data_IF_565952261472
#
_entry.id   IF_565952261472
#
_cell.length_a   1.000
_cell.length_b   1.000
_cell.length_c   1.000
_cell.angle_alpha   90.00
_cell.angle_beta   90.00
_cell.angle_gamma   90.00
#
_symmetry.space_group_name_H-M   'P 1'
#
loop_
_entity.id
_entity.type
_entity.pdbx_description
1 polymer ?
#
# COMPACT_ATOMS: atom_id res chain seq x y z
N UNK A 1 -16.04 15.30 14.89
CA UNK A 1 -15.43 15.84 13.93
C UNK A 1 -15.08 15.36 12.74
N UNK A 2 -14.99 15.96 11.67
CA UNK A 2 -15.09 15.71 10.38
C UNK A 2 -13.23 16.65 10.10
N UNK A 3 -12.72 15.64 10.49
CA UNK A 3 -11.45 15.96 9.87
C UNK A 3 -11.36 17.17 8.63
N UNK A 4 -10.47 18.81 8.88
CA UNK A 4 -10.79 19.10 8.35
C UNK A 4 -9.27 19.25 6.81
N UNK A 5 -10.34 18.16 6.04
CA UNK A 5 -9.44 18.77 4.67
C UNK A 5 -8.72 19.63 3.90
N UNK A 6 -7.57 20.35 5.24
CA UNK A 6 -6.73 20.93 4.99
C UNK A 6 -5.93 20.22 3.22
N UNK A 7 -5.91 21.19 2.37
CA UNK A 7 -5.19 21.33 1.07
C UNK A 7 -3.87 21.17 0.56
N UNK A 8 -3.62 19.90 1.53
CA UNK A 8 -2.24 19.52 1.95
C UNK A 8 -1.54 19.16 0.13
N UNK A 9 -0.36 19.98 0.51
CA UNK A 9 0.25 19.58 -1.16
C UNK A 9 0.92 18.12 -1.02
N UNK A 10 0.81 17.77 -1.48
CA UNK A 10 1.81 16.73 -1.72
C UNK A 10 3.06 16.65 -2.76
N UNK A 11 4.28 16.07 -2.87
CA UNK A 11 5.15 16.03 -3.93
C UNK A 11 4.71 15.54 -5.36
N UNK A 12 5.23 15.87 -6.10
CA UNK A 12 5.03 15.46 -7.63
C UNK A 12 5.17 13.95 -7.14
N UNK A 13 6.68 13.66 -6.79
CA UNK A 13 6.94 12.32 -6.87
C UNK A 13 5.43 11.31 -6.12
N UNK A 14 5.22 11.57 -4.67
CA UNK A 14 4.03 10.80 -4.23
C UNK A 14 2.70 10.84 -5.25
N UNK A 15 2.22 12.02 -5.18
CA UNK A 15 1.10 12.26 -6.51
C UNK A 15 1.37 11.01 -7.89
N UNK A 16 2.49 11.03 -8.44
CA UNK A 16 3.03 10.15 -9.51
C UNK A 16 2.43 8.94 -9.22
N UNK A 17 2.81 8.31 -7.81
CA UNK A 17 3.00 6.74 -7.51
C UNK A 17 1.38 6.60 -6.88
N UNK A 18 0.89 7.46 -6.33
CA UNK A 18 -0.87 7.79 -6.04
C UNK A 18 -1.54 7.08 -7.17
N UNK A 19 -1.02 8.19 -8.86
CA UNK A 19 -1.96 7.83 -10.07
C UNK A 19 -1.61 6.34 -10.37
N UNK A 20 -0.20 6.12 -10.38
CA UNK A 20 0.63 4.76 -10.51
C UNK A 20 -0.68 3.62 -10.62
N UNK A 21 -0.79 3.32 -9.11
CA UNK A 21 -1.07 2.59 -7.98
C UNK A 21 -2.71 2.55 -8.52
N UNK A 22 -3.59 3.94 -8.78
CA UNK A 22 -4.90 4.07 -8.98
C UNK A 22 -5.16 3.22 -10.19
N UNK A 23 -4.49 3.39 -11.51
CA UNK A 23 -4.29 2.55 -12.72
C UNK A 23 -4.07 1.19 -12.64
N UNK A 24 -3.17 1.32 -11.38
CA UNK A 24 -2.97 -0.44 -11.67
C UNK A 24 -4.77 -1.08 -10.51
N UNK A 25 -4.91 -0.49 -9.99
CA UNK A 25 -6.21 -0.96 -8.67
C UNK A 25 -7.44 -1.18 -9.70
N UNK A 26 -7.47 -0.12 -11.03
CA UNK A 26 -8.61 -0.08 -11.85
C UNK A 26 -8.27 -1.59 -12.80
N UNK A 27 -7.17 -2.01 -13.32
CA UNK A 27 -6.38 -3.08 -14.01
C UNK A 27 -6.61 -4.60 -13.07
N UNK A 28 -6.50 -4.52 -11.86
CA UNK A 28 -6.81 -5.86 -11.03
C UNK A 28 -8.25 -5.65 -10.24
N UNK A 29 -9.32 -4.91 -10.67
CA UNK A 29 -10.68 -5.10 -11.09
C UNK A 29 -11.12 -5.00 -12.53
N UNK A 30 -10.26 -5.86 -12.68
CA UNK A 30 -11.03 -5.89 -14.57
C UNK A 30 -11.47 -4.63 -15.30
N UNK A 31 -10.71 -3.60 -14.82
CA UNK A 31 -11.37 -2.55 -16.11
C UNK A 31 -10.38 -1.83 -16.53
N UNK A 32 -10.25 -1.53 -17.78
CA UNK A 32 -9.73 -1.09 -18.96
C UNK A 32 -9.03 0.27 -18.40
N UNK A 33 -7.93 0.38 -18.29
CA UNK A 33 -6.99 1.22 -17.61
C UNK A 33 -6.61 2.18 -18.69
N UNK A 34 -6.26 1.93 -19.63
CA UNK A 34 -5.92 2.40 -20.79
C UNK A 34 -7.17 4.10 -21.25
N UNK A 35 -8.07 3.13 -21.30
CA UNK A 35 -9.71 3.78 -21.61
C UNK A 35 -10.70 5.18 -20.27
N UNK A 36 -9.78 4.32 -18.90
CA UNK A 36 -10.71 4.55 -17.84
C UNK A 36 -10.15 6.21 -17.38
N UNK A 37 -10.91 7.23 -17.29
CA UNK A 37 -10.73 8.36 -16.74
C UNK A 37 -10.81 8.24 -15.60
N UNK A 38 -9.53 8.34 -15.14
CA UNK A 38 -9.67 9.10 -13.09
C UNK A 38 -9.66 10.89 -12.89
N UNK A 39 -10.65 11.47 -12.27
CA UNK A 39 -11.36 12.55 -12.26
C UNK A 39 -10.31 13.52 -11.47
N UNK A 40 -10.56 12.69 -9.83
CA UNK A 40 -10.35 13.54 -9.22
C UNK A 40 -9.57 12.05 -7.67
N UNK A 41 -7.97 13.26 -7.19
CA UNK A 41 -7.35 11.77 -6.28
C UNK A 41 -7.41 12.82 -4.65
N UNK A 42 -7.97 12.11 -3.96
CA UNK A 42 -7.89 13.13 -2.11
C UNK A 42 -7.32 12.06 -1.27
N UNK A 43 -5.96 12.68 -0.49
CA UNK A 43 -5.72 12.34 0.63
C UNK A 43 -7.18 12.25 2.05
N UNK A 44 -7.51 11.64 2.56
CA UNK A 44 -8.58 11.23 3.66
C UNK A 44 -7.69 11.48 5.02
N UNK A 45 -6.47 10.43 4.95
CA UNK A 45 -6.09 10.46 6.43
C UNK A 45 -4.56 10.39 5.99
N UNK A 46 -3.75 11.46 6.58
CA UNK A 46 -2.25 11.23 6.88
C UNK A 46 -1.98 11.00 8.28
N UNK A 47 -0.98 10.13 8.64
CA UNK A 47 -0.68 9.85 9.93
C UNK A 47 1.05 10.08 9.26
N UNK A 48 1.86 11.29 9.73
CA UNK A 48 3.35 10.98 9.30
C UNK A 48 3.78 9.95 10.12
N UNK A 49 5.07 9.43 9.80
CA UNK A 49 6.30 8.64 10.55
C UNK A 49 6.25 8.91 11.79
N UNK A 50 6.91 8.26 12.80
CA UNK A 50 7.41 8.29 14.13
C UNK A 50 8.17 7.28 14.24
N UNK A 51 9.08 7.87 15.45
CA UNK A 51 10.40 6.92 15.78
C UNK A 51 9.77 5.98 15.97
N UNK A 52 8.28 5.39 16.88
CA UNK A 52 8.20 4.40 17.22
C UNK A 52 6.81 3.65 16.55
N UNK A 53 6.73 4.37 15.46
CA UNK A 53 5.52 4.45 14.32
C UNK A 53 5.75 4.42 12.75
N UNK A 54 5.04 3.27 12.01
CA UNK A 54 4.94 3.52 10.56
C UNK A 54 3.85 4.97 10.42
N UNK A 55 3.92 5.07 9.56
CA UNK A 55 2.67 6.07 9.08
C UNK A 55 2.07 5.88 7.89
N UNK A 56 0.84 6.72 8.14
CA UNK A 56 -0.38 6.05 7.25
C UNK A 56 -0.93 6.72 6.41
N UNK A 57 -1.41 6.40 5.29
CA UNK A 57 -2.23 7.30 3.94
C UNK A 57 -2.88 6.82 3.68
N UNK A 58 -3.88 7.41 3.63
CA UNK A 58 -5.29 6.74 2.86
C UNK A 58 -5.83 7.61 1.56
N UNK A 59 -5.75 7.34 0.42
CA UNK A 59 -6.50 8.27 -0.51
C UNK A 59 -7.70 7.63 -1.20
N UNK A 60 -8.73 8.35 -1.62
CA UNK A 60 -9.51 8.10 -2.24
C UNK A 60 -9.15 8.68 -4.30
N UNK A 61 -10.08 7.87 -4.64
CA UNK A 61 -9.64 8.54 -6.18
C UNK A 61 -10.94 8.16 -6.84
N UNK A 62 -11.82 9.31 -7.51
CA UNK A 62 -12.93 8.86 -8.55
C UNK A 62 -12.34 8.54 -9.78
N UNK A 63 -13.06 7.73 -10.49
CA UNK A 63 -12.92 7.09 -12.28
C UNK A 63 -14.43 6.96 -12.48
N UNK A 64 -13.81 7.59 -13.84
CA UNK A 64 -14.94 6.56 -15.30
C UNK A 64 -14.39 5.97 -15.55
N UNK A 65 -14.60 4.37 -14.74
CA UNK A 65 -13.87 3.21 -15.71
C UNK A 65 -15.13 2.45 -16.81
N UNK A 66 -14.12 1.96 -17.53
CA UNK A 66 -14.37 1.32 -19.09
C UNK A 66 -14.20 -0.66 -18.22
N UNK A 67 -16.10 -0.87 -18.47
CA UNK A 67 -16.09 -2.43 -18.17
C UNK A 67 -15.73 -3.70 -18.93
N UNK A 68 -15.80 -4.60 -18.72
CA UNK A 68 -15.68 -5.69 -20.29
C UNK A 68 -16.82 -5.77 -21.31
N UNK A 69 -17.87 -5.23 -20.59
CA UNK A 69 -19.11 -5.15 -21.57
C UNK A 69 -18.89 -3.97 -22.52
N UNK A 70 -17.43 -2.90 -22.16
CA UNK A 70 -17.72 -1.73 -22.71
C UNK A 70 -18.41 -0.89 -22.43
N UNK A 71 -18.67 -0.42 -21.08
CA UNK A 71 -19.73 0.52 -20.84
C UNK A 71 -18.90 1.45 -19.91
N UNK A 72 -19.28 2.46 -19.68
CA UNK A 72 -18.77 3.62 -18.65
C UNK A 72 -19.49 3.50 -17.29
N UNK A 73 -18.70 2.86 -16.34
CA UNK A 73 -19.18 2.64 -15.25
C UNK A 73 -18.32 3.96 -14.32
N UNK A 74 -19.11 4.86 -13.03
CA UNK A 74 -18.56 5.39 -12.12
C UNK A 74 -17.73 4.41 -11.32
N UNK A 75 -17.18 4.43 -10.61
CA UNK A 75 -15.88 4.04 -9.59
C UNK A 75 -15.43 4.39 -8.03
N UNK A 76 -15.54 4.08 -7.22
CA UNK A 76 -14.39 4.98 -6.16
C UNK A 76 -13.59 3.71 -5.93
N UNK A 77 -12.54 4.66 -5.83
CA UNK A 77 -11.27 4.19 -5.25
C UNK A 77 -10.61 4.41 -3.81
N UNK A 78 -9.97 3.10 -3.22
CA UNK A 78 -9.21 3.87 -2.40
C UNK A 78 -7.54 3.10 -2.63
N UNK A 79 -6.59 3.65 -2.11
CA UNK A 79 -5.02 3.41 -1.65
C UNK A 79 -5.02 3.73 -0.47
N UNK A 80 -4.25 2.86 0.13
CA UNK A 80 -3.72 3.06 1.59
C UNK A 80 -2.13 2.46 1.40
N UNK A 81 -1.42 3.66 2.19
CA UNK A 81 0.05 3.14 2.05
C UNK A 81 0.80 3.15 3.95
N UNK A 82 1.38 2.37 4.28
CA UNK A 82 2.21 2.18 4.92
C UNK A 82 3.93 3.02 4.84
N UNK A 83 3.91 4.12 5.72
CA UNK A 83 5.13 5.41 5.02
C UNK A 83 6.42 4.75 5.87
N UNK A 84 7.45 4.48 5.56
CA UNK A 84 8.60 4.42 6.58
C UNK A 84 9.87 4.99 5.69
N UNK A 85 10.78 6.04 6.09
CA UNK A 85 11.73 7.01 5.89
C UNK A 85 11.35 7.44 4.34
N UNK A 86 10.58 8.11 4.60
CA UNK A 86 9.47 9.22 3.37
C UNK A 86 9.41 7.92 2.62
N UNK A 87 9.34 6.37 2.56
CA UNK A 87 8.77 6.02 1.44
C UNK A 87 7.77 5.16 1.35
N UNK A 88 6.69 5.33 0.58
CA UNK A 88 4.95 4.90 0.53
C UNK A 88 5.47 3.44 -0.35
N UNK A 89 4.86 2.16 0.76
CA UNK A 89 4.48 1.11 0.76
C UNK A 89 3.35 1.09 0.59
N UNK A 90 2.60 0.42 -0.61
CA UNK A 90 1.29 0.08 -1.14
C UNK A 90 0.90 -1.29 0.01
N UNK A 91 -0.06 -1.03 0.83
CA UNK A 91 -0.80 -1.95 1.53
C UNK A 91 -1.82 -2.68 1.22
N UNK A 92 -2.55 -1.91 0.47
CA UNK A 92 -4.15 -2.56 -0.30
C UNK A 92 -4.37 -1.13 -1.29
N UNK A 93 -5.03 -1.70 -1.65
CA UNK A 93 -5.74 -1.16 -3.32
C UNK A 93 -7.10 -1.76 -3.30
N UNK A 94 -8.00 -0.32 -3.62
CA UNK A 94 -9.55 -1.28 -3.43
C UNK A 94 -10.04 -0.76 -4.93
N UNK A 95 -11.25 -0.71 -5.29
CA UNK A 95 -12.18 -0.53 -6.20
C UNK A 95 -13.26 -0.83 -6.15
N UNK A 96 -14.38 0.55 -5.75
CA UNK A 96 -15.69 0.06 -5.21
C UNK A 96 -16.88 0.17 -6.41
N UNK A 97 -17.69 0.32 -6.41
CA UNK A 97 -19.00 0.84 -7.07
C UNK A 97 -20.31 1.58 -6.75
N UNK A 98 -19.68 1.80 -5.42
CA UNK A 98 -21.01 2.81 -4.45
C UNK A 98 -20.05 3.66 -3.84
N UNK A 99 -20.39 4.54 -3.53
CA UNK A 99 -19.64 5.64 -2.26
C UNK A 99 -19.64 4.41 -0.87
N UNK A 100 -20.65 4.03 -0.65
CA UNK A 100 -21.17 3.02 0.92
C UNK A 100 -20.09 2.14 1.19
N UNK A 101 -20.14 1.15 0.06
CA UNK A 101 -18.33 0.63 0.08
C UNK A 101 -17.50 0.46 0.37
N UNK A 102 -16.72 1.94 -0.48
CA UNK A 102 -16.04 2.73 0.34
C UNK A 102 -16.03 3.03 1.46
N UNK A 103 -16.84 4.02 2.15
CA UNK A 103 -17.06 4.19 3.04
C UNK A 103 -17.11 3.23 4.36
N UNK A 104 -17.40 2.21 3.63
CA UNK A 104 -17.35 0.74 4.59
C UNK A 104 -15.82 0.07 5.06
N UNK A 105 -15.13 0.43 3.52
CA UNK A 105 -13.66 0.30 4.06
C UNK A 105 -13.12 1.26 5.08
N UNK A 106 -13.24 2.33 5.02
CA UNK A 106 -12.80 3.60 5.84
C UNK A 106 -13.15 2.75 7.32
N UNK A 107 -13.98 2.32 7.52
CA UNK A 107 -14.47 1.82 9.37
C UNK A 107 -13.48 1.25 9.55
N UNK A 108 -13.36 0.38 8.55
CA UNK A 108 -12.14 -1.04 8.73
C UNK A 108 -11.04 -0.67 9.05
N UNK A 109 -10.57 0.45 8.08
CA UNK A 109 -9.30 1.13 7.79
C UNK A 109 -9.02 1.70 9.16
N UNK A 110 -9.77 2.19 9.98
CA UNK A 110 -9.57 2.98 11.07
C UNK A 110 -9.53 2.37 12.45
N UNK A 111 -9.83 1.16 12.39
CA UNK A 111 -10.32 0.25 13.46
C UNK A 111 -8.73 -0.89 13.24
N UNK A 112 -8.24 -1.01 12.45
CA UNK A 112 -6.84 -1.79 12.31
C UNK A 112 -5.81 -0.53 12.52
N UNK A 113 -4.99 -0.30 13.26
CA UNK A 113 -3.94 -0.11 13.36
C UNK A 113 -2.84 -0.41 13.21
N UNK A 114 -2.21 -0.24 11.76
CA UNK A 114 -0.55 -1.10 11.43
C UNK A 114 0.06 -1.06 12.56
N UNK A 115 -0.22 -2.05 13.13
CA UNK A 115 0.84 -2.41 14.18
C UNK A 115 2.08 -3.12 13.44
N UNK A 116 3.03 -3.17 14.10
CA UNK A 116 4.39 -3.55 13.62
C UNK A 116 4.12 -5.08 13.74
N UNK A 117 3.97 -5.69 12.77
CA UNK A 117 3.32 -6.85 12.97
C UNK A 117 4.99 -8.26 12.47
N UNK A 118 5.55 -8.41 13.31
CA UNK A 118 6.68 -9.28 14.06
C UNK A 118 6.18 -10.50 13.06
N UNK A 119 5.30 -11.21 12.70
CA UNK A 119 4.47 -12.35 12.63
C UNK A 119 4.62 -12.45 11.24
N UNK A 120 4.74 -11.71 10.63
CA UNK A 120 4.73 -11.72 9.39
C UNK A 120 5.18 -13.27 8.64
N UNK A 121 4.94 -13.61 7.78
CA UNK A 121 5.30 -15.31 7.48
C UNK A 121 6.79 -15.06 6.73
N UNK A 122 6.50 -13.94 5.99
CA UNK A 122 7.86 -13.83 5.06
C UNK A 122 9.12 -13.32 5.80
N UNK A 123 8.88 -12.87 7.44
CA UNK A 123 10.13 -12.46 8.15
C UNK A 123 10.60 -14.56 8.63
N UNK A 124 9.64 -15.04 9.08
CA UNK A 124 10.23 -16.50 9.05
C UNK A 124 11.10 -16.97 8.10
N UNK A 125 10.72 -16.93 6.77
CA UNK A 125 11.28 -17.42 5.70
C UNK A 125 12.82 -16.88 5.63
N UNK A 126 12.61 -15.15 5.84
CA UNK A 126 14.25 -14.33 5.97
C UNK A 126 15.01 -14.87 7.02
N UNK A 127 14.71 -15.46 8.33
CA UNK A 127 15.19 -15.45 9.72
C UNK A 127 15.52 -16.98 9.25
N UNK A 128 14.90 -17.78 8.96
CA UNK A 128 15.41 -19.25 8.86
C UNK A 128 16.85 -18.98 7.71
N UNK A 129 16.66 -18.16 6.61
CA UNK A 129 17.58 -18.00 5.64
C UNK A 129 18.81 -17.39 6.00
N UNK A 130 18.85 -16.35 7.33
CA UNK A 130 19.98 -15.76 7.74
C UNK A 130 20.70 -16.78 8.80
N UNK A 131 19.67 -18.11 9.71
CA UNK A 131 20.46 -18.52 10.40
C UNK A 131 20.84 -19.69 9.58
N UNK A 132 20.59 -20.13 8.07
CA UNK A 132 21.25 -20.88 7.03
C UNK A 132 22.66 -20.62 6.89
N UNK A 133 22.70 -19.27 6.58
CA UNK A 133 24.06 -18.85 5.95
C UNK A 133 24.50 -18.56 7.49
N UNK A 134 24.10 -17.49 8.29
CA UNK A 134 25.54 -18.02 9.10
C UNK A 134 25.71 -19.79 9.86
N UNK A 135 25.23 -20.59 9.62
CA UNK A 135 25.92 -21.55 9.89
C UNK A 135 26.88 -22.36 9.20
N UNK A 136 26.59 -22.28 7.90
CA UNK A 136 27.33 -22.59 6.43
C UNK A 136 29.08 -21.93 6.73
N UNK A 137 28.42 -20.55 7.06
CA UNK A 137 29.53 -19.56 7.56
C UNK A 137 30.52 -19.78 8.76
N UNK A 138 30.04 -20.55 10.03
CA UNK A 138 30.71 -21.11 10.86
C UNK A 138 31.42 -22.12 10.30
N UNK A 139 30.79 -23.30 9.38
CA UNK A 139 30.98 -24.75 9.46
C UNK A 139 32.41 -24.23 8.38
N UNK A 140 32.63 -23.04 7.56
CA UNK A 140 33.75 -23.16 6.69
C UNK A 140 34.66 -22.53 7.64
N UNK A 141 34.26 -21.59 8.40
CA UNK A 141 35.31 -21.00 9.31
C UNK A 141 36.08 -22.41 10.64
N UNK A 142 35.12 -23.41 10.67
CA UNK A 142 35.51 -24.40 11.83
C UNK A 142 36.61 -25.15 10.78
N UNK A 143 35.84 -25.75 9.88
CA UNK A 143 37.32 -26.50 8.42
C UNK A 143 37.91 -25.86 8.56
N UNK A 144 38.04 -24.52 7.94
CA UNK A 144 39.23 -23.69 7.75
C UNK A 144 40.55 -23.86 9.02
N UNK A 145 39.49 -23.87 10.02
CA UNK A 145 40.38 -23.71 11.27
C UNK A 145 41.19 -25.56 12.24
N UNK A 146 40.05 -25.79 11.45
CA UNK A 146 40.88 -27.72 11.59
C UNK A 146 42.07 -28.28 10.54
N UNK A 147 42.01 -27.50 9.69
CA UNK A 147 42.58 -28.01 8.55
C UNK A 147 44.13 -27.03 8.44
N UNK A 148 44.38 -26.25 9.37
CA UNK A 148 45.57 -25.56 9.87
C UNK A 148 46.21 -25.69 10.79
#
# INVERSE_FOLDING_TARGET
>A
MRPETDTRQFDKRTMQQVSADAVRALARAHYCPERSLIDYFRCIDFQPETEDAFGRQLWYFNATAIDEWNREVPVFGVIEYSVQYSLNELVEDGVFLTLEQRDRYESVYRREPLRPYWRHPGHRWLLAAMVLVSIGWLTVLLLRKLML
#
